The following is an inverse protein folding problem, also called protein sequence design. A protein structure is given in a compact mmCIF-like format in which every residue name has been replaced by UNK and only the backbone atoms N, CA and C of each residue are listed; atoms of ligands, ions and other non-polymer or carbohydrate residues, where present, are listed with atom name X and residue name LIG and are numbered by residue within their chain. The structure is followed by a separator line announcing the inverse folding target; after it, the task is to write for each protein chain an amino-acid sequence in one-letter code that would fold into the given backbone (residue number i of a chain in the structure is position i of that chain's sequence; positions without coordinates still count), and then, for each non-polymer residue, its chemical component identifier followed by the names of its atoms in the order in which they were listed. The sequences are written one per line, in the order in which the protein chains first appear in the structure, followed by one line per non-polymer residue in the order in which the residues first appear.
data_IF_714290908647
#
_entry.id   IF_714290908647
#
_cell.length_a   1.000
_cell.length_b   1.000
_cell.length_c   1.000
_cell.angle_alpha   90.00
_cell.angle_beta   90.00
_cell.angle_gamma   90.00
#
_symmetry.space_group_name_H-M   'P 1'
#
loop_
_entity.id
_entity.type
_entity.pdbx_description
1 polymer ?
#
# COMPACT_ATOMS: atom_id res chain seq x y z
N UNK A 1 5.98 27.22 24.03
CA UNK A 1 4.82 27.14 23.46
C UNK A 1 4.96 26.14 22.56
N UNK A 2 4.20 25.11 22.88
CA UNK A 2 3.53 23.80 21.80
C UNK A 2 2.97 24.09 21.01
N UNK A 3 2.99 24.46 19.89
CA UNK A 3 2.39 24.39 18.46
C UNK A 3 1.03 23.76 18.38
N UNK A 4 0.08 24.44 18.12
CA UNK A 4 -1.41 23.93 18.46
C UNK A 4 -1.67 23.26 17.40
N UNK A 5 -0.21 22.08 16.78
CA UNK A 5 -0.49 21.71 15.33
C UNK A 5 -0.96 20.09 15.81
N UNK A 6 -2.38 19.55 14.86
CA UNK A 6 -2.94 19.02 15.14
C UNK A 6 -2.86 17.84 14.33
N UNK A 7 -1.09 17.46 14.57
CA UNK A 7 -0.59 16.61 13.86
C UNK A 7 0.29 15.20 14.89
N UNK A 8 -0.42 14.35 14.37
CA UNK A 8 -0.21 12.87 15.37
C UNK A 8 1.50 12.71 15.10
N UNK A 9 2.16 12.24 15.78
CA UNK A 9 3.58 11.90 15.67
C UNK A 9 3.76 10.63 15.89
N UNK A 10 4.15 9.51 15.07
CA UNK A 10 4.57 8.13 15.67
C UNK A 10 6.26 7.96 15.81
N UNK A 11 6.66 7.23 16.34
CA UNK A 11 8.25 6.47 16.38
C UNK A 11 7.69 5.06 15.60
N UNK A 12 9.79 4.93 14.99
CA UNK A 12 9.31 3.42 14.79
C UNK A 12 8.83 2.38 15.10
N UNK A 13 8.84 2.75 16.79
CA UNK A 13 8.85 1.67 17.69
C UNK A 13 7.01 1.37 17.83
N UNK A 14 6.43 2.35 17.55
CA UNK A 14 5.05 2.55 17.71
C UNK A 14 4.53 1.96 16.66
N UNK A 15 4.79 2.09 15.52
CA UNK A 15 4.96 1.05 13.91
C UNK A 15 5.13 -0.07 13.96
N UNK A 16 6.17 -0.72 14.67
CA UNK A 16 6.96 -1.69 14.93
C UNK A 16 5.97 -2.78 15.30
N UNK A 17 5.60 -2.31 16.66
CA UNK A 17 4.59 -2.91 17.87
C UNK A 17 3.51 -3.05 16.73
N UNK A 18 2.34 -1.78 16.05
CA UNK A 18 1.57 -2.25 15.71
C UNK A 18 1.56 -3.07 14.58
N UNK A 19 2.33 -3.70 13.54
CA UNK A 19 2.64 -4.26 12.48
C UNK A 19 3.03 -5.58 13.22
N UNK A 20 3.46 -6.08 14.57
CA UNK A 20 3.49 -7.74 15.43
C UNK A 20 2.06 -7.29 15.29
N UNK A 21 0.96 -6.74 15.70
CA UNK A 21 -0.55 -7.23 16.52
C UNK A 21 -1.06 -7.55 14.99
N UNK A 22 -0.93 -7.32 13.97
CA UNK A 22 -1.30 -7.49 12.52
C UNK A 22 -1.09 -9.63 12.14
N UNK A 23 0.00 -9.56 12.54
CA UNK A 23 -0.09 -10.76 12.72
C UNK A 23 -0.97 -11.92 13.05
N UNK A 24 -1.71 -11.34 14.21
CA UNK A 24 -3.04 -12.17 15.16
C UNK A 24 -4.01 -11.97 14.14
N UNK A 25 -4.36 -10.97 13.35
CA UNK A 25 -5.49 -10.29 12.08
C UNK A 25 -4.96 -11.53 10.99
N UNK A 26 -4.30 -11.27 10.70
CA UNK A 26 -3.87 -12.23 9.54
C UNK A 26 -4.06 -13.49 9.69
N UNK A 27 -3.32 -13.83 11.47
CA UNK A 27 -3.30 -15.56 11.02
C UNK A 27 -4.75 -16.23 11.97
N UNK A 28 -5.79 -15.09 12.97
CA UNK A 28 -6.85 -15.53 13.19
C UNK A 28 -8.02 -15.24 11.89
N UNK A 29 -7.89 -14.62 11.03
CA UNK A 29 -8.07 -14.57 9.70
C UNK A 29 -8.05 -16.20 8.77
N UNK A 30 -6.83 -16.56 9.15
CA UNK A 30 -6.10 -17.73 8.14
C UNK A 30 -6.70 -18.93 9.19
N UNK A 31 -7.07 -19.37 10.60
CA UNK A 31 -7.42 -20.22 11.39
C UNK A 31 -8.54 -20.21 11.38
N UNK A 32 -10.04 -19.35 11.46
CA UNK A 32 -10.89 -19.63 11.46
C UNK A 32 -12.08 -19.70 9.94
N UNK A 33 -11.22 -20.22 8.94
CA UNK A 33 -11.78 -20.74 7.88
C UNK A 33 -12.69 -19.41 7.17
N UNK A 34 -12.50 -18.32 7.35
CA UNK A 34 -13.31 -17.20 6.93
C UNK A 34 -12.78 -16.40 5.83
N UNK A 35 -11.29 -16.67 5.39
CA UNK A 35 -10.67 -16.11 4.62
C UNK A 35 -9.87 -17.13 3.63
N UNK A 36 -10.01 -16.63 2.37
CA UNK A 36 -9.45 -17.40 1.05
C UNK A 36 -7.79 -16.65 0.88
N UNK A 37 -7.56 -15.90 1.37
CA UNK A 37 -5.75 -15.93 1.12
C UNK A 37 -5.07 -15.81 2.09
N UNK A 38 -4.49 -17.03 2.01
CA UNK A 38 -3.26 -17.39 2.61
C UNK A 38 -2.23 -16.86 2.55
N UNK A 39 -1.11 -16.72 3.38
CA UNK A 39 0.40 -16.66 3.52
C UNK A 39 0.82 -16.04 1.79
N UNK A 40 1.60 -14.39 1.61
CA UNK A 40 1.50 -14.31 0.94
C UNK A 40 2.88 -14.88 -0.07
N UNK A 41 3.02 -14.78 -1.60
CA UNK A 41 4.22 -15.43 -2.07
C UNK A 41 4.91 -13.93 -2.39
N UNK A 42 4.44 -12.96 -2.31
CA UNK A 42 5.02 -11.67 -2.91
C UNK A 42 4.55 -10.74 -2.12
N UNK A 43 4.96 -9.37 -1.97
CA UNK A 43 5.08 -8.43 -1.78
C UNK A 43 5.27 -6.94 -2.59
N UNK A 44 4.53 -6.47 -2.55
CA UNK A 44 4.41 -4.97 -3.27
C UNK A 44 4.37 -3.66 -2.32
N UNK A 45 5.18 -2.67 -2.08
CA UNK A 45 5.13 -1.56 -1.19
C UNK A 45 4.83 -0.92 -2.56
N UNK A 46 4.08 0.41 -2.00
CA UNK A 46 4.08 1.52 -2.88
C UNK A 46 5.25 2.61 -2.53
N UNK A 47 5.90 2.84 -3.38
CA UNK A 47 6.82 3.88 -3.26
C UNK A 47 6.53 4.95 -2.52
N UNK A 48 7.29 5.64 -1.32
CA UNK A 48 7.43 6.36 -0.36
C UNK A 48 7.08 5.77 1.20
N UNK A 49 5.76 5.65 1.14
CA UNK A 49 6.11 5.34 2.98
C UNK A 49 5.64 3.60 3.08
N UNK A 50 5.32 2.94 1.94
CA UNK A 50 4.72 1.42 1.60
C UNK A 50 6.29 0.38 1.98
N UNK A 51 7.63 0.83 2.10
CA UNK A 51 8.66 0.16 2.06
C UNK A 51 9.04 -0.36 3.49
N UNK A 52 9.11 1.27 4.85
CA UNK A 52 9.60 0.64 5.88
C UNK A 52 8.56 -0.64 6.75
N UNK A 53 6.52 -0.55 6.40
CA UNK A 53 6.00 -1.27 6.99
C UNK A 53 6.17 -2.87 6.03
N UNK A 54 5.99 -2.64 5.13
CA UNK A 54 6.56 -4.14 4.06
C UNK A 54 7.72 -5.09 4.56
N UNK A 55 9.07 -4.35 4.76
CA UNK A 55 9.74 -4.91 5.45
C UNK A 55 9.94 -5.24 6.77
N UNK A 56 9.16 -4.95 7.89
CA UNK A 56 9.22 -5.21 8.80
C UNK A 56 7.73 -5.95 8.89
N UNK A 57 6.65 -6.15 8.07
CA UNK A 57 5.67 -6.97 8.32
C UNK A 57 6.47 -8.49 7.66
N UNK A 58 7.25 -8.05 6.69
CA UNK A 58 7.87 -9.71 6.36
C UNK A 58 8.43 -10.24 7.73
N UNK A 59 9.14 -9.92 8.34
CA UNK A 59 9.64 -10.32 9.50
C UNK A 59 8.62 -11.28 10.63
N UNK A 60 7.33 -11.03 10.37
CA UNK A 60 6.26 -11.67 11.13
C UNK A 60 5.64 -12.65 10.03
N UNK A 61 5.57 -12.11 8.70
CA UNK A 61 5.09 -12.91 8.05
C UNK A 61 5.49 -14.35 7.43
N UNK A 62 7.26 -14.08 7.85
CA UNK A 62 8.22 -15.26 7.70
C UNK A 62 7.47 -16.19 7.92
N UNK A 63 7.48 -17.78 7.57
CA UNK A 63 7.68 -18.80 7.82
C UNK A 63 8.94 -19.77 7.72
N UNK A 64 9.53 -19.82 9.23
CA UNK A 64 10.99 -20.48 9.11
C UNK A 64 11.17 -21.57 8.35
N UNK A 65 10.24 -22.87 7.79
CA UNK A 65 10.78 -23.73 6.46
C UNK A 65 10.39 -23.19 5.37
N UNK A 66 10.32 -21.72 4.99
CA UNK A 66 10.04 -21.58 3.74
C UNK A 66 11.20 -20.36 2.96
N UNK A 67 11.80 -20.16 2.03
CA UNK A 67 12.11 -18.93 1.50
C UNK A 67 11.50 -17.53 2.06
N UNK A 68 12.24 -16.81 1.86
CA UNK A 68 11.28 -14.83 2.52
C UNK A 68 10.97 -14.87 1.26
N UNK A 69 9.88 -13.86 1.52
CA UNK A 69 9.02 -13.19 0.90
C UNK A 69 9.39 -12.52 -0.14
N UNK A 70 9.57 -12.43 -1.02
CA UNK A 70 10.03 -11.22 -2.07
C UNK A 70 9.02 -9.86 -1.95
N UNK A 71 9.96 -8.76 -1.83
CA UNK A 71 9.38 -7.55 -1.71
C UNK A 71 9.99 -6.71 -2.87
N UNK A 72 8.97 -6.01 -4.02
CA UNK A 72 8.94 -5.53 -5.04
C UNK A 72 8.26 -4.16 -4.55
N UNK A 73 8.87 -3.11 -5.51
CA UNK A 73 8.56 -2.30 -4.88
C UNK A 73 7.76 -1.24 -6.43
N UNK A 74 6.60 -0.54 -6.11
CA UNK A 74 6.10 0.16 -7.36
C UNK A 74 5.82 1.84 -6.91
N UNK A 75 6.42 2.65 -7.93
CA UNK A 75 6.06 4.09 -7.83
C UNK A 75 5.10 4.57 -8.51
N UNK A 76 4.03 5.18 -7.57
CA UNK A 76 3.52 5.55 -8.80
C UNK A 76 3.51 7.66 -8.58
N UNK A 77 3.70 7.61 -10.21
CA UNK A 77 3.51 9.20 -10.44
C UNK A 77 2.09 9.89 -10.90
N UNK A 78 1.92 10.33 -9.97
CA UNK A 78 0.20 11.09 -10.16
C UNK A 78 0.89 12.51 -10.83
N UNK A 79 0.74 12.91 -11.95
CA UNK A 79 1.09 13.80 -12.62
C UNK A 79 -0.51 14.68 -13.08
N UNK A 80 -0.20 15.91 -12.25
CA UNK A 80 -1.63 16.71 -12.55
C UNK A 80 -1.19 17.00 -14.36
N UNK A 81 -1.40 17.01 -15.44
CA UNK A 81 -1.44 17.36 -16.41
C UNK A 81 -1.91 19.17 -16.67
N UNK A 82 -1.55 19.79 -16.03
CA UNK A 82 -2.15 21.27 -16.19
C UNK A 82 -2.07 20.98 -17.87
N UNK A 83 -3.37 21.03 -18.62
CA UNK A 83 -3.10 21.05 -20.22
C UNK A 83 -2.88 22.05 -20.87
N UNK A 84 -2.13 22.76 -21.15
CA UNK A 84 -1.45 24.03 -22.10
C UNK A 84 -2.46 23.89 -23.12
N UNK A 85 -3.82 24.18 -23.24
CA UNK A 85 -4.43 24.75 -24.47
C UNK A 85 -4.03 25.70 -24.95
N UNK A 86 -2.76 25.51 -26.06
CA UNK A 86 -2.67 26.22 -27.30
C UNK A 86 -4.02 25.99 -28.23
N UNK A 87 -4.78 26.95 -28.18
CA UNK A 87 -5.34 27.73 -29.03
C UNK A 87 -6.53 28.54 -28.48
N UNK A 88 -6.87 29.19 -29.51
CA UNK A 88 -7.57 30.68 -28.95
C UNK A 88 -8.61 30.35 -28.99
N UNK A 89 -9.81 30.48 -28.07
CA UNK A 89 -10.94 31.30 -27.90
C UNK A 89 -11.36 30.79 -26.55
N UNK A 90 -11.57 32.08 -25.47
CA UNK A 90 -11.77 32.05 -24.08
C UNK A 90 -13.72 31.29 -23.81
N UNK A 91 -12.93 30.18 -23.23
CA UNK A 91 -13.52 29.33 -21.91
C UNK A 91 -13.15 28.27 -21.36
N UNK A 92 -11.94 28.04 -20.39
CA UNK A 92 -11.47 27.30 -19.97
C UNK A 92 -12.77 25.86 -19.48
N UNK A 93 -12.76 25.19 -20.33
CA UNK A 93 -13.23 23.79 -19.82
C UNK A 93 -12.01 22.96 -19.34
N UNK A 94 -11.02 22.90 -18.79
CA UNK A 94 -9.88 22.42 -17.76
C UNK A 94 -10.67 20.99 -17.17
N UNK A 95 -11.33 20.04 -17.79
CA UNK A 95 -10.82 18.64 -17.54
C UNK A 95 -9.72 18.29 -16.88
N UNK A 96 -9.22 18.76 -15.39
CA UNK A 96 -8.20 17.95 -15.36
C UNK A 96 -8.04 16.27 -15.28
N UNK A 97 -6.77 16.52 -16.31
CA UNK A 97 -6.81 14.87 -16.56
C UNK A 97 -5.52 14.53 -15.49
N UNK A 98 -5.64 14.27 -14.58
CA UNK A 98 -4.31 13.38 -13.78
C UNK A 98 -4.44 12.08 -14.68
N UNK A 99 -2.78 11.96 -15.18
CA UNK A 99 -1.69 11.42 -15.76
C UNK A 99 -1.60 10.58 -14.57
N UNK A 100 -2.03 9.41 -14.85
CA UNK A 100 -1.40 8.49 -13.74
C UNK A 100 -0.16 7.27 -14.22
N UNK A 101 1.07 7.00 -13.82
CA UNK A 101 1.81 6.34 -14.45
C UNK A 101 2.57 5.50 -13.39
N UNK A 102 2.49 4.09 -13.14
CA UNK A 102 3.33 3.52 -12.56
C UNK A 102 4.56 3.04 -13.03
N UNK A 103 5.37 3.82 -12.72
CA UNK A 103 6.65 2.77 -12.47
C UNK A 103 7.25 1.55 -11.47
N UNK A 104 7.57 0.27 -11.85
CA UNK A 104 7.89 -0.78 -11.69
C UNK A 104 9.23 -0.71 -11.32
N UNK A 105 9.33 -1.22 -10.41
CA UNK A 105 10.93 -1.73 -10.07
C UNK A 105 11.12 -2.77 -10.52
N UNK A 106 11.95 -3.22 -11.57
CA UNK A 106 12.07 -4.59 -12.54
C UNK A 106 11.42 -5.50 -11.77
N UNK A 107 10.46 -6.15 -12.72
CA UNK A 107 10.20 -7.42 -11.68
C UNK A 107 10.41 -9.06 -12.64
N UNK A 108 11.60 -8.50 -13.50
CA UNK A 108 12.18 -9.49 -14.11
C UNK A 108 12.98 -10.64 -12.75
N UNK A 109 13.29 -10.17 -11.93
CA UNK A 109 13.54 -11.05 -10.89
C UNK A 109 12.84 -12.19 -10.06
N UNK A 110 11.79 -11.66 -10.14
CA UNK A 110 10.74 -12.97 -10.11
C UNK A 110 10.61 -13.92 -11.08
N UNK A 111 11.25 -13.79 -12.25
CA UNK A 111 11.13 -14.93 -13.87
C UNK A 111 10.04 -14.44 -14.46
N UNK A 112 9.77 -15.64 -15.67
CA UNK A 112 8.91 -14.83 -16.68
C UNK A 112 7.85 -14.85 -16.62
N UNK A 113 7.12 -14.91 -15.63
CA UNK A 113 5.64 -14.74 -15.56
C UNK A 113 5.60 -14.24 -14.09
N UNK A 114 5.99 -12.89 -13.31
CA UNK A 114 6.45 -12.61 -12.32
C UNK A 114 5.23 -12.44 -11.27
N UNK A 115 3.60 -12.52 -11.82
CA UNK A 115 2.64 -12.17 -11.06
C UNK A 115 0.99 -13.31 -11.10
N UNK A 116 1.83 -13.75 -12.04
CA UNK A 116 0.77 -14.83 -12.43
C UNK A 116 0.19 -16.21 -11.55
N UNK A 117 -0.12 -16.26 -11.05
CA UNK A 117 -0.95 -17.20 -9.48
C UNK A 117 -0.27 -17.28 -8.63
N UNK A 118 -0.10 -15.75 -8.60
CA UNK A 118 0.51 -15.68 -7.02
C UNK A 118 -0.33 -15.06 -6.42
N UNK A 119 0.07 -14.90 -4.60
CA UNK A 119 -0.78 -14.46 -3.70
C UNK A 119 0.43 -13.09 -3.54
N UNK A 120 -0.50 -11.91 -3.84
CA UNK A 120 0.43 -10.64 -3.84
C UNK A 120 -0.29 -9.92 -2.73
N UNK A 121 0.96 -9.62 -1.65
CA UNK A 121 0.60 -8.52 -0.94
C UNK A 121 0.54 -7.03 -1.64
N UNK A 122 0.01 -6.16 -1.56
CA UNK A 122 0.25 -4.60 -1.53
C UNK A 122 0.31 -3.81 -0.42
N UNK A 123 0.82 -3.28 -0.27
CA UNK A 123 1.78 -2.48 1.16
C UNK A 123 1.75 -1.11 1.11
N UNK A 124 1.15 -0.52 2.07
CA UNK A 124 1.06 1.28 2.23
C UNK A 124 1.13 1.64 3.70
N UNK A 125 1.62 2.69 3.84
CA UNK A 125 1.57 2.87 4.99
C UNK A 125 0.00 3.66 5.56
N UNK A 126 -0.74 4.53 4.14
CA UNK A 126 -1.58 5.24 4.87
C UNK A 126 -3.01 4.90 4.21
N UNK A 127 -4.02 4.52 3.91
CA UNK A 127 -5.20 4.42 3.17
C UNK A 127 -6.06 5.73 3.73
N UNK A 128 -5.47 7.34 2.72
CA UNK A 128 -6.42 8.45 3.09
C UNK A 128 -7.69 8.89 2.59
N UNK A 129 -7.42 9.27 1.20
CA UNK A 129 -8.71 8.77 0.07
C UNK A 129 -8.27 7.89 -0.93
N UNK A 130 -8.14 6.66 -0.94
CA UNK A 130 -7.89 5.46 -1.27
C UNK A 130 -7.57 5.78 -3.42
N UNK A 131 -7.44 6.85 -3.48
CA UNK A 131 -7.02 7.15 -4.47
C UNK A 131 -5.65 6.42 -5.01
N UNK A 132 -5.15 6.46 -3.96
CA UNK A 132 -3.33 5.64 -4.16
C UNK A 132 -3.31 3.76 -4.85
N UNK A 133 -3.71 3.02 -4.05
CA UNK A 133 -4.58 1.91 -3.54
C UNK A 133 -5.31 1.08 -4.82
N UNK A 134 -6.63 2.44 -5.05
CA UNK A 134 -7.45 2.32 -5.76
C UNK A 134 -6.94 1.84 -7.34
N UNK A 135 -5.64 2.82 -7.78
CA UNK A 135 -4.82 3.16 -8.88
C UNK A 135 -3.79 1.63 -8.95
N UNK A 136 -3.31 1.47 -8.01
CA UNK A 136 -2.41 0.56 -8.05
C UNK A 136 -2.83 -0.58 -8.02
N UNK A 137 -4.25 -1.19 -7.44
CA UNK A 137 -4.23 -2.40 -7.54
C UNK A 137 -5.16 -2.65 -9.09
N UNK A 138 -5.83 -1.99 -10.00
CA UNK A 138 -6.42 -1.52 -11.27
C UNK A 138 -5.05 -2.15 -12.09
N UNK A 139 -3.89 -1.32 -12.20
CA UNK A 139 -3.10 -1.33 -12.72
C UNK A 139 -1.96 -2.36 -12.86
N UNK A 140 -1.92 -3.31 -11.24
CA UNK A 140 -1.04 -4.67 -11.08
C UNK A 140 -2.46 -5.75 -11.91
N UNK A 141 -3.39 -5.50 -11.60
CA UNK A 141 -4.64 -6.14 -12.78
C UNK A 141 -4.32 -6.07 -14.23
N UNK A 142 -4.28 -4.93 -14.88
CA UNK A 142 -3.58 -5.11 -15.83
C UNK A 142 -2.38 -5.64 -16.29
N UNK A 143 -1.11 -5.72 -15.60
CA UNK A 143 -0.31 -6.25 -15.63
C UNK A 143 -0.16 -8.09 -15.93
N UNK A 144 -1.40 -8.61 -14.83
CA UNK A 144 -2.19 -10.04 -14.86
C UNK A 144 -2.33 -10.34 -15.75
N UNK A 145 -3.69 -9.28 -16.53
CA UNK A 145 -3.97 -9.58 -18.04
C UNK A 145 -3.31 -9.59 -19.09
N UNK A 146 -1.89 -8.63 -19.11
CA UNK A 146 -1.29 -7.96 -20.44
C UNK A 146 -0.31 -9.41 -19.95
N UNK A 147 -0.08 -10.19 -18.86
CA UNK A 147 0.93 -11.32 -19.09
C UNK A 147 -0.15 -12.34 -18.92
N UNK A 148 -1.00 -12.88 -18.95
CA UNK A 148 -2.52 -13.85 -19.46
C UNK A 148 -2.34 -13.96 -21.00
N UNK A 149 -2.34 -12.74 -21.55
CA UNK A 149 -2.68 -12.40 -23.24
C UNK A 149 -1.64 -12.44 -23.92
N UNK A 150 -0.31 -12.92 -23.17
CA UNK A 150 0.79 -13.52 -24.20
C UNK A 150 1.02 -14.80 -24.02
N UNK A 151 -0.08 -15.61 -23.32
CA UNK A 151 0.00 -17.17 -23.30
C UNK A 151 -1.32 -17.59 -23.98
N UNK A 152 -1.23 -19.25 -24.35
CA UNK A 152 -2.12 -20.01 -24.61
C UNK A 152 -2.98 -20.10 -24.08
N UNK A 153 -4.33 -20.88 -24.06
CA UNK A 153 -5.48 -21.43 -23.05
C UNK A 153 -5.07 -22.22 -22.09
N UNK A 154 -3.95 -23.39 -22.79
CA UNK A 154 -3.66 -24.74 -22.34
C UNK A 154 -2.32 -24.09 -21.57
N UNK A 155 -1.52 -22.85 -21.48
CA UNK A 155 -0.92 -22.30 -20.70
C UNK A 155 -1.54 -21.69 -19.60
N UNK A 156 -2.51 -21.01 -19.71
CA UNK A 156 -3.05 -19.71 -18.99
C UNK A 156 -3.76 -20.84 -17.49
N UNK A 157 -3.90 -21.62 -18.54
CA UNK A 157 -4.70 -23.14 -17.39
C UNK A 157 -3.93 -23.44 -16.76
N UNK A 158 -2.81 -23.15 -16.55
CA UNK A 158 -1.51 -23.94 -15.73
C UNK A 158 -1.76 -23.05 -14.14
N UNK A 159 -2.14 -22.06 -14.34
CA UNK A 159 -1.70 -21.20 -13.35
C UNK A 159 -3.49 -20.77 -12.80
N UNK A 160 -3.54 -21.17 -11.44
CA UNK A 160 -4.78 -20.49 -10.75
C UNK A 160 -4.64 -19.10 -10.86
N UNK A 161 -6.10 -18.71 -10.39
CA UNK A 161 -6.27 -17.04 -10.34
C UNK A 161 -5.23 -15.75 -9.76
N UNK A 162 -4.54 -15.16 -9.96
CA UNK A 162 -3.98 -14.13 -9.03
C UNK A 162 -4.62 -13.97 -7.96
N UNK A 163 -4.06 -13.63 -6.80
CA UNK A 163 -4.93 -13.12 -6.14
C UNK A 163 -4.08 -11.90 -4.85
N UNK A 164 -5.19 -11.15 -5.23
CA UNK A 164 -4.54 -9.52 -4.71
C UNK A 164 -5.06 -9.43 -3.15
N UNK A 165 -4.15 -8.26 -2.26
CA UNK A 165 -4.98 -8.10 -0.85
C UNK A 165 -3.77 -7.08 -0.58
N UNK A 166 -4.33 -5.66 0.10
CA UNK A 166 -3.72 -4.56 0.25
C UNK A 166 -3.42 -4.50 2.21
N UNK A 167 -2.70 -4.25 2.41
CA UNK A 167 -2.12 -3.97 3.90
C UNK A 167 -1.86 -2.16 3.98
N UNK A 168 -2.63 -1.80 4.71
CA UNK A 168 -1.93 -0.35 5.67
C UNK A 168 -1.70 -0.23 6.48
N UNK A 169 -0.66 0.98 7.31
CA UNK A 169 -0.61 0.47 8.90
C UNK A 169 -1.72 1.22 9.63
N UNK A 170 -2.35 2.37 8.85
CA UNK A 170 -3.30 3.35 8.85
C UNK A 170 -4.54 3.19 8.38
N UNK A 171 -5.59 3.17 8.42
CA UNK A 171 -6.68 3.70 7.89
C UNK A 171 -7.64 5.00 8.03
N UNK A 172 -7.41 5.74 7.09
CA UNK A 172 -8.25 7.15 7.85
C UNK A 172 -10.10 6.71 7.71
N UNK A 173 -10.20 7.20 8.86
CA UNK A 173 -11.66 6.75 8.91
C UNK A 173 -11.99 7.62 8.09
N UNK A 174 -12.64 8.20 7.13
CA UNK A 174 -13.28 9.90 5.98
C UNK A 174 -13.50 8.86 5.02
N UNK A 175 -14.58 9.91 4.20
CA UNK A 175 -14.68 9.48 3.22
C UNK A 175 -13.63 9.13 1.61
N UNK A 176 -13.98 7.79 1.25
CA UNK A 176 -12.95 7.20 -0.11
C UNK A 176 -13.26 8.38 -1.56
N UNK A 177 -12.60 8.72 -2.29
CA UNK A 177 -12.83 8.98 -3.36
C UNK A 177 -12.34 8.02 -4.24
N UNK A 178 -11.25 6.80 -3.70
CA UNK A 178 -11.26 5.35 -4.54
C UNK A 178 -11.96 4.64 -3.65
N UNK A 179 -11.94 3.39 -4.89
CA UNK A 179 -12.65 1.96 -4.80
C UNK A 179 -12.22 1.07 -4.26
N UNK A 180 -12.08 0.12 -3.85
CA UNK A 180 -11.13 -1.23 -3.96
C UNK A 180 -12.22 -2.21 -4.63
N UNK A 181 -11.79 -2.95 -5.27
CA UNK A 181 -13.20 -4.14 -5.69
C UNK A 181 -13.11 -5.00 -4.61
N UNK A 182 -14.35 -5.95 -4.85
CA UNK A 182 -14.62 -6.55 -3.64
C UNK A 182 -14.01 -7.57 -3.62
N UNK A 183 -13.38 -8.38 -4.54
CA UNK A 183 -12.22 -9.82 -4.66
C UNK A 183 -11.10 -9.38 -4.20
N UNK A 184 -10.96 -8.18 -3.63
CA UNK A 184 -9.93 -7.70 -2.85
C UNK A 184 -9.73 -7.87 -1.64
N UNK A 185 -8.89 -8.87 -1.19
CA UNK A 185 -9.23 -8.56 0.22
C UNK A 185 -7.96 -7.00 0.96
N UNK A 186 -8.55 -6.65 2.09
CA UNK A 186 -8.27 -4.88 2.62
C UNK A 186 -7.95 -5.83 4.11
N UNK A 187 -6.93 -5.15 4.74
CA UNK A 187 -6.02 -5.42 5.93
C UNK A 187 -5.77 -3.88 6.36
N UNK A 188 -6.40 -3.52 7.68
CA UNK A 188 -5.81 -2.08 7.92
C UNK A 188 -4.40 -2.27 9.67
N UNK A 189 -3.88 -1.85 9.54
CA UNK A 189 -3.33 -1.78 11.20
C UNK A 189 -4.00 -1.65 12.67
N UNK A 190 -4.44 -0.10 12.15
CA UNK A 190 -5.31 0.78 12.49
C UNK A 190 -6.47 1.52 12.21
N UNK A 191 -7.87 1.41 12.49
CA UNK A 191 -8.80 2.75 11.27
C UNK A 191 -8.59 4.16 12.95
N UNK A 192 -8.01 4.94 11.73
CA UNK A 192 -8.23 6.52 12.92
C UNK A 192 -8.98 7.63 12.37
N UNK A 193 -9.00 8.59 12.86
CA UNK A 193 -9.53 9.67 12.64
C UNK A 193 -8.58 10.43 11.69
N UNK A 194 -9.27 11.48 10.96
CA UNK A 194 -8.58 12.10 9.73
C UNK A 194 -7.70 13.30 10.15
N UNK A 195 -6.58 12.73 10.94
CA UNK A 195 -5.57 13.37 11.06
C UNK A 195 -4.44 13.59 10.60
N UNK A 196 -3.61 14.75 10.18
CA UNK A 196 -1.88 14.51 9.65
C UNK A 196 -1.33 13.61 10.60
N UNK A 197 -0.79 12.35 9.93
CA UNK A 197 0.05 11.74 10.70
C UNK A 197 1.88 11.78 10.30
N UNK A 198 2.25 12.40 11.08
CA UNK A 198 4.26 12.60 10.84
C UNK A 198 4.55 11.32 11.35
N UNK A 199 5.04 10.27 9.51
CA UNK A 199 5.74 9.15 9.83
C UNK A 199 7.40 9.45 10.56
N UNK A 200 8.24 8.42 10.80
CA UNK A 200 9.21 8.72 11.39
C UNK A 200 10.37 8.66 10.66
N UNK A 201 10.17 8.37 9.03
CA UNK A 201 11.03 8.25 7.86
C UNK A 201 10.84 9.24 7.31
N UNK A 202 10.04 10.49 7.45
CA UNK A 202 9.72 11.47 6.65
C UNK A 202 10.66 12.51 7.70
N UNK A 203 10.76 12.23 9.09
CA UNK A 203 11.88 13.19 10.06
C UNK A 203 13.48 13.72 9.45
N UNK A 204 13.49 14.70 9.18
CA UNK A 204 14.88 14.86 9.29
C UNK A 204 15.98 14.84 10.33
N UNK A 205 15.02 15.21 11.53
CA UNK A 205 15.66 15.15 13.17
C UNK A 205 15.13 14.27 13.57
N UNK A 206 15.57 12.74 13.98
CA UNK A 206 14.58 11.96 14.47
C UNK A 206 14.36 11.61 16.15
N UNK A 207 15.56 12.57 16.40
CA UNK A 207 15.27 12.52 18.09
C UNK A 207 14.57 13.81 18.37
N UNK A 208 14.49 15.33 17.89
CA UNK A 208 13.40 15.83 17.98
C UNK A 208 12.02 15.46 17.65
N UNK A 209 12.02 14.75 16.35
CA UNK A 209 10.69 13.84 16.21
C UNK A 209 10.61 13.01 17.19
N UNK A 210 11.41 11.90 18.09
CA UNK A 210 10.78 11.13 18.91
C UNK A 210 10.31 12.47 20.76
N UNK A 211 11.33 13.14 20.93
CA UNK A 211 11.00 13.95 21.87
C UNK A 211 9.26 14.43 21.95
N UNK A 212 8.87 15.03 20.61
CA UNK A 212 7.74 15.63 20.54
C UNK A 212 6.52 14.43 20.36
N UNK A 213 6.74 13.38 20.01
CA UNK A 213 5.97 12.39 19.77
C UNK A 213 5.54 11.59 21.32
N UNK A 214 6.69 11.98 21.77
CA UNK A 214 6.52 11.67 23.88
C UNK A 214 6.28 13.01 24.29
N UNK A 215 6.07 13.69 23.91
CA UNK A 215 5.54 15.11 24.80
C UNK A 215 4.62 15.01 25.69
N UNK A 216 4.40 15.30 26.69
CA UNK A 216 3.33 15.26 27.81
C UNK A 216 2.15 16.45 26.74
N UNK A 217 0.76 16.08 26.46
CA UNK A 217 -0.27 16.10 26.00
C UNK A 217 0.07 16.46 24.32
N UNK A 218 1.14 15.36 23.58
CA UNK A 218 1.05 15.20 22.37
C UNK A 218 0.20 14.37 22.21
N UNK A 219 -0.84 14.98 20.57
CA UNK A 219 -1.57 14.07 20.07
C UNK A 219 -1.36 12.09 19.49
N UNK A 220 -2.35 11.30 20.14
CA UNK A 220 -1.97 9.98 20.22
C UNK A 220 -3.43 9.61 19.26
N UNK A 221 -2.48 8.52 18.65
CA UNK A 221 -3.59 7.96 18.04
C UNK A 221 -4.48 6.95 19.05
N UNK A 222 -5.65 7.40 19.02
CA UNK A 222 -6.74 6.52 20.11
C UNK A 222 -6.95 5.27 19.15
#
# INVERSE_FOLDING_TARGET
MTSDDQHVRLTYEEIHVRLERIRELISVSLSIGLNTFSSPEIMIAIGGGGFFPARVLRTFLKDPSKKNIPIQAIGLSLYEELGTSDEADGLPNTEEKVGKEVVRLDFTTLGRNPLLGKRILIVDEVDDTRTTLSYAVNELEKDVQNQLSKLSPTEQAKFPATQFAIFVVHNKDKPKAGSIPEHIKYFAGKTVGDHWIDYPWEAKDIDAHNKLANAPGSQKLT
#
